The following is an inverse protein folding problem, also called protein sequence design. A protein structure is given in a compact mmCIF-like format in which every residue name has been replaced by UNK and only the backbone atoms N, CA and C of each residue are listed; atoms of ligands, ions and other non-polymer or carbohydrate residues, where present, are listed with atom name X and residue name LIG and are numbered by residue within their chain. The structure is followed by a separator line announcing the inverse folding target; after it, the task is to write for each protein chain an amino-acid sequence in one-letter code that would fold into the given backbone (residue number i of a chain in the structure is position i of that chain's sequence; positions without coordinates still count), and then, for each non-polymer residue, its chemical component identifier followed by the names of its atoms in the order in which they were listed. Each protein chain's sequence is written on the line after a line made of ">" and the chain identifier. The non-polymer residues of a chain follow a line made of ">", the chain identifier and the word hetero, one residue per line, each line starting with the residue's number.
data_IF_757980532833
#
_entry.id   IF_757980532833
#
_cell.length_a   1.000
_cell.length_b   1.000
_cell.length_c   1.000
_cell.angle_alpha   90.00
_cell.angle_beta   90.00
_cell.angle_gamma   90.00
#
_symmetry.space_group_name_H-M   'P 1'
#
loop_
_entity.id
_entity.type
_entity.pdbx_description
1 polymer ?
#
# COMPACT_ATOMS: atom_id res chain seq x y z
N UNK A 1 68.45 55.97 84.04
CA UNK A 1 67.13 56.98 83.74
C UNK A 1 66.15 56.48 82.86
N UNK A 2 64.96 56.55 83.52
CA UNK A 2 63.57 56.39 83.53
C UNK A 2 63.09 57.06 82.28
N UNK A 3 62.33 56.90 81.31
CA UNK A 3 60.94 57.30 81.08
C UNK A 3 60.52 57.91 80.04
N UNK A 4 59.48 57.65 79.20
CA UNK A 4 57.94 57.09 79.77
C UNK A 4 57.44 57.10 78.12
N UNK A 5 56.46 55.92 77.70
CA UNK A 5 55.32 56.27 76.74
C UNK A 5 53.83 56.67 77.34
N UNK A 6 53.79 57.10 76.87
CA UNK A 6 52.28 57.98 77.14
C UNK A 6 51.58 57.08 76.71
N UNK A 7 50.33 56.29 77.40
CA UNK A 7 48.93 55.91 76.84
C UNK A 7 47.97 56.54 76.78
N UNK A 8 46.91 56.48 75.87
CA UNK A 8 45.83 57.67 76.16
C UNK A 8 44.47 56.70 75.81
N UNK A 9 43.55 56.03 76.69
CA UNK A 9 42.48 55.11 76.27
C UNK A 9 41.81 55.97 76.28
N UNK A 10 40.63 55.28 74.71
CA UNK A 10 39.38 56.66 74.88
C UNK A 10 38.34 54.81 74.19
N UNK A 11 37.09 54.95 75.22
CA UNK A 11 36.09 54.16 75.21
C UNK A 11 35.32 54.47 73.79
N UNK A 12 35.82 53.80 72.69
CA UNK A 12 35.28 53.95 71.35
C UNK A 12 34.21 52.69 71.36
N UNK A 13 34.06 51.61 72.33
CA UNK A 13 33.31 50.73 72.18
C UNK A 13 31.76 51.24 71.93
N UNK A 14 31.29 51.39 73.06
CA UNK A 14 30.00 51.68 73.35
C UNK A 14 28.98 52.30 72.17
N UNK A 15 29.07 53.38 71.66
CA UNK A 15 28.93 54.42 70.67
C UNK A 15 28.97 53.93 69.58
N UNK A 16 29.84 53.34 68.96
CA UNK A 16 30.11 52.30 67.83
C UNK A 16 28.87 51.33 67.60
N UNK A 17 28.88 50.18 68.89
CA UNK A 17 27.88 49.53 68.61
C UNK A 17 26.54 50.02 68.90
N UNK A 18 26.13 51.20 69.43
CA UNK A 18 24.56 52.05 69.14
C UNK A 18 24.17 52.57 67.80
N UNK A 19 25.46 53.28 67.11
CA UNK A 19 25.31 53.23 65.75
C UNK A 19 24.83 51.98 64.73
N UNK A 20 26.25 51.14 64.84
CA UNK A 20 25.78 49.70 64.16
C UNK A 20 24.35 48.69 64.48
N UNK A 21 24.06 48.46 65.47
CA UNK A 21 22.47 48.26 66.54
C UNK A 21 21.36 48.68 65.30
N UNK A 22 21.35 50.77 64.98
CA UNK A 22 20.55 51.52 64.28
C UNK A 22 21.18 51.57 62.95
N UNK A 23 22.00 51.22 62.23
CA UNK A 23 22.01 50.37 60.88
C UNK A 23 21.27 49.11 60.85
N UNK A 24 21.57 48.17 61.71
CA UNK A 24 20.88 46.73 61.31
C UNK A 24 19.30 46.93 61.80
N UNK A 25 18.66 47.50 62.29
CA UNK A 25 17.35 47.96 62.57
C UNK A 25 16.95 48.42 61.38
N UNK A 26 17.43 49.21 61.06
CA UNK A 26 16.96 50.20 59.60
C UNK A 26 17.38 49.15 58.47
N UNK A 27 18.11 48.23 58.25
CA UNK A 27 18.68 47.51 57.35
C UNK A 27 17.44 46.41 57.36
N UNK A 28 16.92 45.61 58.50
CA UNK A 28 15.77 45.03 59.11
C UNK A 28 14.09 45.70 58.25
N UNK A 29 14.03 46.80 58.83
CA UNK A 29 12.79 47.28 58.28
C UNK A 29 12.89 47.41 56.91
N UNK A 30 13.94 48.19 55.74
CA UNK A 30 14.24 48.12 54.58
C UNK A 30 13.46 46.47 53.98
N UNK A 31 14.23 45.37 54.54
CA UNK A 31 13.89 44.19 54.24
C UNK A 31 12.28 43.22 54.52
N UNK A 32 11.68 44.10 55.58
CA UNK A 32 10.57 44.08 56.06
C UNK A 32 9.62 44.58 55.01
N UNK A 33 9.70 45.99 54.49
CA UNK A 33 8.85 46.62 53.38
C UNK A 33 8.99 45.90 52.16
N UNK A 34 10.75 44.99 51.57
CA UNK A 34 10.90 44.51 50.71
C UNK A 34 9.98 43.38 50.83
N UNK A 35 9.21 42.29 51.35
CA UNK A 35 8.92 41.29 51.62
C UNK A 35 7.11 41.60 51.71
N UNK A 36 6.87 42.63 52.30
CA UNK A 36 5.67 43.36 52.40
C UNK A 36 5.31 43.39 50.80
N UNK A 37 6.19 44.40 50.18
CA UNK A 37 5.71 44.41 48.69
C UNK A 37 5.64 43.50 47.66
N UNK A 38 6.27 42.45 47.83
CA UNK A 38 6.49 40.98 47.11
C UNK A 38 5.09 40.53 47.53
N UNK A 39 5.06 40.08 48.63
CA UNK A 39 3.67 39.38 49.26
C UNK A 39 2.13 40.78 48.49
N UNK A 40 2.24 41.62 48.51
CA UNK A 40 0.88 42.26 47.78
C UNK A 40 0.96 42.18 46.20
N UNK A 41 2.17 42.23 45.87
CA UNK A 41 2.52 42.09 44.24
C UNK A 41 1.87 40.67 44.29
N UNK A 42 2.35 39.56 44.62
CA UNK A 42 1.79 38.07 44.76
C UNK A 42 0.49 37.94 44.80
N UNK A 43 -0.31 38.81 45.77
CA UNK A 43 -1.72 38.11 46.19
C UNK A 43 -2.00 38.96 45.21
N UNK A 44 -2.22 39.97 44.45
CA UNK A 44 -2.98 40.85 43.13
C UNK A 44 -2.56 39.85 41.97
N UNK A 45 -1.46 39.08 41.58
CA UNK A 45 -1.36 37.86 40.34
C UNK A 45 -2.25 37.14 41.19
N UNK A 46 -2.15 36.60 42.25
CA UNK A 46 -2.84 35.59 42.45
C UNK A 46 -4.75 35.52 42.58
N UNK A 47 -5.18 36.78 42.61
CA UNK A 47 -6.33 37.35 42.46
C UNK A 47 -6.65 37.32 40.54
N UNK A 48 -5.53 38.18 40.12
CA UNK A 48 -6.35 38.02 38.81
C UNK A 48 -6.02 36.57 37.85
N UNK A 49 -4.56 35.78 38.34
CA UNK A 49 -4.94 34.38 37.92
C UNK A 49 -6.52 33.47 38.20
N UNK A 50 -6.90 33.98 39.47
CA UNK A 50 -8.23 33.85 39.77
C UNK A 50 -9.25 33.62 38.98
N UNK A 51 -9.54 35.12 38.81
CA UNK A 51 -10.44 36.02 37.77
C UNK A 51 -10.42 35.18 36.28
N UNK A 52 -9.54 34.90 36.36
CA UNK A 52 -8.79 34.56 34.15
C UNK A 52 -9.55 32.59 34.54
N UNK A 53 -9.44 32.29 35.72
CA UNK A 53 -9.71 30.77 35.87
C UNK A 53 -10.81 30.46 36.23
N UNK A 54 -11.22 31.49 36.68
CA UNK A 54 -13.18 31.62 36.76
C UNK A 54 -13.95 32.18 35.38
N UNK A 55 -13.48 32.73 34.45
CA UNK A 55 -13.77 33.43 33.43
C UNK A 55 -13.48 32.27 32.03
N UNK A 56 -12.90 31.41 32.54
CA UNK A 56 -12.60 29.96 31.33
C UNK A 56 -13.48 29.25 32.31
N UNK A 57 -13.83 28.97 33.73
CA UNK A 57 -14.50 27.80 33.92
C UNK A 57 -16.16 28.46 33.19
N UNK A 58 -16.90 29.32 33.31
CA UNK A 58 -17.86 29.62 32.58
C UNK A 58 -18.06 29.41 31.30
N UNK A 59 -16.65 29.97 29.85
CA UNK A 59 -16.83 29.66 28.82
C UNK A 59 -16.84 28.47 28.75
N UNK A 60 -16.49 27.30 29.58
CA UNK A 60 -16.05 25.94 29.27
C UNK A 60 -17.53 25.44 29.42
N UNK A 61 -18.07 25.78 30.61
CA UNK A 61 -19.02 25.10 31.10
C UNK A 61 -20.11 25.05 29.90
N UNK A 62 -20.43 26.47 29.47
CA UNK A 62 -21.05 27.55 28.44
C UNK A 62 -21.00 26.29 26.84
N UNK A 63 -19.76 26.39 26.88
CA UNK A 63 -19.58 25.75 25.51
C UNK A 63 -20.19 23.86 25.84
N UNK A 64 -19.69 23.56 26.73
CA UNK A 64 -20.08 22.11 26.50
C UNK A 64 -21.49 21.92 27.07
N UNK A 65 -22.16 23.11 28.02
CA UNK A 65 -23.64 22.95 27.76
C UNK A 65 -24.98 22.81 26.74
N UNK A 66 -24.32 23.75 26.15
CA UNK A 66 -24.58 24.11 24.83
C UNK A 66 -24.53 22.97 23.76
N UNK A 67 -23.28 22.03 23.78
CA UNK A 67 -23.07 21.46 22.94
C UNK A 67 -23.77 19.87 23.00
N UNK A 68 -23.89 19.59 24.73
CA UNK A 68 -25.02 18.39 24.95
C UNK A 68 -26.78 18.81 24.42
N UNK A 69 -26.57 19.93 24.78
CA UNK A 69 -28.27 20.45 23.82
C UNK A 69 -28.91 19.78 22.94
N UNK A 70 -27.47 20.73 22.25
CA UNK A 70 -27.70 20.11 20.65
C UNK A 70 -27.64 18.79 19.91
N UNK A 71 -26.48 18.09 21.06
CA UNK A 71 -26.70 16.41 20.60
C UNK A 71 -27.96 15.77 21.43
N UNK A 72 -28.24 16.11 22.06
CA UNK A 72 -30.11 15.50 22.55
C UNK A 72 -30.97 15.69 21.94
N UNK A 73 -31.18 16.96 21.39
CA UNK A 73 -31.92 16.68 20.16
C UNK A 73 -32.15 15.90 19.24
N UNK A 74 -30.56 15.38 18.94
CA UNK A 74 -30.08 14.12 17.47
C UNK A 74 -30.15 12.96 18.31
N UNK A 75 -29.77 12.61 19.50
CA UNK A 75 -29.62 11.17 19.92
C UNK A 75 -30.67 10.13 19.70
N UNK A 76 -32.21 10.87 19.26
CA UNK A 76 -33.18 9.73 19.13
C UNK A 76 -32.55 9.01 18.10
N UNK A 77 -31.42 9.81 16.60
CA UNK A 77 -31.36 9.65 15.59
C UNK A 77 -29.74 8.48 16.01
N UNK A 78 -29.22 8.79 17.23
CA UNK A 78 -28.09 7.32 17.62
C UNK A 78 -28.49 6.21 17.65
N UNK A 79 -30.13 5.84 17.99
CA UNK A 79 -30.34 4.60 17.83
C UNK A 79 -30.86 3.47 16.46
N UNK A 80 -30.89 4.73 15.75
CA UNK A 80 -31.41 3.98 14.85
C UNK A 80 -29.68 3.87 13.95
N UNK A 81 -28.58 3.89 14.24
CA UNK A 81 -27.06 3.55 13.77
C UNK A 81 -27.08 1.85 14.05
N UNK A 82 -26.36 1.37 13.15
CA UNK A 82 -26.23 -0.13 13.34
C UNK A 82 -25.25 -0.80 14.96
N UNK A 83 -24.56 0.62 15.37
CA UNK A 83 -23.93 0.52 17.01
C UNK A 83 -24.58 1.77 17.67
N UNK A 84 -26.04 1.48 17.35
CA UNK A 84 -26.68 2.56 18.46
C UNK A 84 -27.10 2.45 19.42
N UNK A 85 -27.12 1.25 20.36
CA UNK A 85 -26.88 0.90 21.98
C UNK A 85 -25.79 1.32 22.73
N UNK A 86 -24.08 1.12 21.72
CA UNK A 86 -22.92 1.86 22.42
C UNK A 86 -22.68 3.12 22.27
N UNK A 87 -23.43 3.93 21.01
CA UNK A 87 -23.71 5.12 21.22
C UNK A 87 -24.13 6.10 22.45
N UNK A 88 -25.40 5.20 22.64
CA UNK A 88 -26.28 5.43 23.55
C UNK A 88 -25.91 5.26 24.75
N UNK A 89 -24.94 4.15 25.43
CA UNK A 89 -24.16 4.05 26.65
C UNK A 89 -23.09 5.19 26.29
N UNK A 90 -22.57 5.96 25.79
CA UNK A 90 -21.58 6.86 25.40
C UNK A 90 -22.47 8.23 25.74
N UNK A 91 -23.48 8.24 25.28
CA UNK A 91 -24.11 9.63 25.23
C UNK A 91 -24.79 10.00 27.12
N UNK A 92 -25.26 8.23 27.84
CA UNK A 92 -25.43 8.44 29.10
C UNK A 92 -24.41 9.04 29.70
N UNK A 93 -23.12 8.31 29.48
CA UNK A 93 -21.70 8.46 30.76
C UNK A 93 -21.26 10.13 30.09
N UNK A 94 -21.44 10.92 28.65
CA UNK A 94 -21.69 11.73 28.88
C UNK A 94 -22.57 13.24 29.63
N UNK A 95 -23.51 12.65 29.93
CA UNK A 95 -24.78 12.96 30.61
C UNK A 95 -24.55 12.88 32.11
N UNK A 96 -23.41 11.88 32.57
CA UNK A 96 -23.13 11.34 34.04
C UNK A 96 -22.34 12.60 34.45
N UNK A 97 -20.94 12.63 33.54
CA UNK A 97 -19.64 13.41 33.66
C UNK A 97 -20.14 14.58 33.30
N UNK A 98 -21.69 15.20 32.90
CA UNK A 98 -21.93 16.66 32.98
C UNK A 98 -22.47 17.41 34.09
N UNK A 99 -23.16 15.88 34.78
CA UNK A 99 -23.79 16.40 36.07
C UNK A 99 -22.49 16.69 36.99
N UNK A 100 -21.29 15.69 36.91
CA UNK A 100 -20.03 15.94 37.58
C UNK A 100 -19.36 17.29 37.67
N UNK A 101 -19.43 17.55 36.30
CA UNK A 101 -18.76 18.84 35.66
C UNK A 101 -19.69 20.07 36.47
N UNK A 102 -20.84 20.02 36.52
CA UNK A 102 -21.47 20.88 36.94
C UNK A 102 -21.69 21.20 38.50
N UNK A 103 -21.51 20.30 39.18
CA UNK A 103 -21.14 20.16 40.39
C UNK A 103 -19.69 20.89 40.60
N UNK A 104 -18.76 20.46 40.44
CA UNK A 104 -17.72 21.03 40.19
C UNK A 104 -17.19 23.03 39.54
N UNK A 105 -18.19 22.79 38.88
CA UNK A 105 -18.45 24.65 38.53
C UNK A 105 -19.55 24.98 39.14
N UNK A 106 -20.51 24.80 40.35
CA UNK A 106 -20.98 25.49 41.47
C UNK A 106 -20.01 25.65 42.64
N UNK A 107 -18.78 24.68 42.69
CA UNK A 107 -17.88 24.50 43.46
C UNK A 107 -17.02 25.80 43.73
N UNK A 108 -16.41 25.61 42.16
CA UNK A 108 -15.43 26.36 41.95
C UNK A 108 -16.18 27.77 42.32
N UNK A 109 -17.14 28.46 41.69
CA UNK A 109 -17.97 29.30 41.56
C UNK A 109 -17.89 29.95 43.42
N UNK A 110 -18.43 29.21 44.29
CA UNK A 110 -18.73 29.19 45.48
C UNK A 110 -16.93 29.31 46.28
N UNK A 111 -16.17 28.74 46.18
CA UNK A 111 -14.95 28.82 46.75
C UNK A 111 -13.83 28.07 45.92
N UNK A 112 -12.95 28.77 45.49
CA UNK A 112 -11.95 28.40 44.60
C UNK A 112 -11.01 27.87 45.55
N UNK A 113 -10.62 26.66 44.41
CA UNK A 113 -9.32 25.48 44.61
C UNK A 113 -8.99 25.34 43.52
N UNK A 114 -7.10 25.52 43.49
CA UNK A 114 -6.63 25.33 42.45
C UNK A 114 -6.72 23.55 41.78
N UNK A 115 -6.83 22.38 43.25
CA UNK A 115 -6.89 21.27 42.69
C UNK A 115 -8.61 21.13 42.21
N UNK A 116 -9.46 22.06 42.59
CA UNK A 116 -10.68 21.97 41.98
C UNK A 116 -10.48 22.37 40.53
N UNK A 117 -10.44 23.13 40.19
CA UNK A 117 -9.98 23.69 39.00
C UNK A 117 -9.31 22.66 38.23
N UNK A 118 -8.57 22.13 38.38
CA UNK A 118 -7.79 21.12 38.04
C UNK A 118 -8.56 20.02 37.54
N UNK A 119 -9.31 19.60 38.54
CA UNK A 119 -10.41 18.24 38.36
C UNK A 119 -11.70 19.21 37.13
N UNK A 120 -11.95 20.07 37.29
CA UNK A 120 -12.80 21.13 36.26
C UNK A 120 -12.36 20.35 34.62
N UNK A 121 -11.51 21.00 35.01
CA UNK A 121 -10.34 21.10 33.35
C UNK A 121 -10.16 19.31 33.03
N UNK A 122 -9.68 18.66 33.96
CA UNK A 122 -10.03 17.31 33.35
C UNK A 122 -11.46 16.82 32.85
N UNK A 123 -12.38 16.86 33.42
CA UNK A 123 -13.42 16.36 32.96
C UNK A 123 -14.39 17.06 31.89
N UNK A 124 -13.86 18.60 31.62
CA UNK A 124 -14.11 19.38 30.74
C UNK A 124 -13.57 18.45 29.66
N UNK A 125 -12.59 17.83 29.48
CA UNK A 125 -11.74 17.65 27.75
C UNK A 125 -11.94 16.13 28.18
N UNK A 126 -12.29 15.16 29.04
CA UNK A 126 -13.31 14.19 28.80
C UNK A 126 -14.38 14.18 28.01
N UNK A 127 -15.22 15.31 28.65
CA UNK A 127 -16.70 15.34 28.16
C UNK A 127 -16.46 16.10 26.80
N UNK A 128 -15.16 17.05 26.43
CA UNK A 128 -15.42 17.31 24.81
C UNK A 128 -14.75 16.40 23.67
N UNK A 129 -13.93 15.25 24.72
CA UNK A 129 -13.43 14.40 23.49
C UNK A 129 -14.47 13.31 23.32
N UNK A 130 -15.45 13.61 24.18
CA UNK A 130 -17.11 12.08 24.30
C UNK A 130 -17.80 13.30 23.07
N UNK A 131 -18.07 14.67 23.22
CA UNK A 131 -19.00 15.47 22.54
C UNK A 131 -18.21 15.23 21.04
N UNK A 132 -17.33 15.86 20.58
CA UNK A 132 -16.42 15.44 19.83
C UNK A 132 -16.18 14.41 18.31
N UNK A 133 -16.34 13.25 19.46
CA UNK A 133 -16.95 11.96 19.08
C UNK A 133 -18.23 11.45 18.57
N UNK A 134 -19.29 11.95 19.43
CA UNK A 134 -20.47 11.74 18.96
C UNK A 134 -20.72 12.47 18.08
N UNK A 135 -20.80 14.04 17.72
CA UNK A 135 -20.92 14.82 16.66
C UNK A 135 -20.25 14.21 15.89
N UNK A 136 -19.22 13.88 15.68
CA UNK A 136 -18.20 13.26 14.62
C UNK A 136 -19.38 12.17 13.81
N UNK A 137 -19.50 11.20 14.50
CA UNK A 137 -20.36 10.06 14.42
C UNK A 137 -21.51 10.90 13.61
N UNK A 138 -22.49 10.89 14.18
CA UNK A 138 -23.94 11.52 13.71
C UNK A 138 -23.45 12.56 12.66
N UNK A 139 -22.36 13.12 12.52
CA UNK A 139 -21.99 13.96 11.21
C UNK A 139 -22.01 13.10 10.01
N UNK A 140 -21.34 12.14 10.41
CA UNK A 140 -20.64 10.86 9.10
C UNK A 140 -22.26 10.23 9.01
N UNK A 141 -22.60 10.02 9.75
CA UNK A 141 -24.26 9.20 9.43
C UNK A 141 -25.27 10.16 8.66
N UNK A 142 -25.54 11.52 9.12
CA UNK A 142 -26.11 12.26 8.15
C UNK A 142 -25.82 12.22 7.20
N UNK A 143 -24.32 12.19 6.73
CA UNK A 143 -24.18 12.21 5.24
C UNK A 143 -24.27 11.11 4.66
N UNK A 144 -23.73 9.74 5.42
CA UNK A 144 -24.46 8.79 4.72
C UNK A 144 -26.16 8.62 4.20
N UNK A 145 -26.91 8.81 5.09
CA UNK A 145 -27.98 8.77 4.78
C UNK A 145 -28.43 9.97 4.20
N UNK A 146 -28.12 11.05 3.45
CA UNK A 146 -28.04 11.87 2.83
C UNK A 146 -27.74 11.33 1.62
N UNK A 147 -26.63 10.59 1.47
CA UNK A 147 -26.18 10.15 -0.05
C UNK A 147 -27.01 8.77 -0.19
N UNK A 148 -27.36 7.97 0.34
CA UNK A 148 -28.27 7.07 0.46
C UNK A 148 -30.11 7.35 -0.03
N UNK A 149 -29.96 8.72 0.80
CA UNK A 149 -31.62 9.29 -0.12
C UNK A 149 -31.32 9.79 -1.24
N UNK A 150 -30.32 10.47 -1.56
CA UNK A 150 -29.99 11.11 -2.63
C UNK A 150 -30.52 9.76 -4.24
N UNK A 151 -29.16 8.60 -3.52
CA UNK A 151 -29.63 7.37 -4.34
C UNK A 151 -30.87 6.84 -4.78
N UNK A 152 -31.85 6.73 -3.38
CA UNK A 152 -32.95 5.98 -3.71
C UNK A 152 -34.03 7.49 -4.75
N UNK A 153 -33.70 8.46 -4.60
CA UNK A 153 -34.40 9.95 -5.32
C UNK A 153 -34.25 9.39 -6.84
N UNK A 154 -32.41 9.55 -7.00
CA UNK A 154 -32.30 8.66 -8.45
C UNK A 154 -32.86 7.48 -9.23
N UNK A 155 -32.90 6.54 -8.37
CA UNK A 155 -33.49 5.01 -8.42
C UNK A 155 -34.75 5.46 -8.83
N UNK A 156 -35.78 5.91 -8.18
CA UNK A 156 -37.07 6.40 -8.40
C UNK A 156 -37.63 7.47 -9.37
N UNK A 157 -36.72 8.60 -9.63
CA UNK A 157 -36.79 8.81 -11.11
C UNK A 157 -36.67 8.12 -12.52
N UNK A 158 -35.45 7.28 -12.06
CA UNK A 158 -35.18 6.38 -13.64
C UNK A 158 -36.07 5.53 -13.61
N UNK A 159 -36.73 4.76 -12.63
CA UNK A 159 -37.77 4.08 -13.26
C UNK A 159 -39.41 4.63 -12.96
N UNK A 160 -39.07 6.05 -13.27
CA UNK A 160 -40.68 6.69 -13.45
C UNK A 160 -40.74 6.36 -14.64
N UNK A 161 -42.09 6.09 -15.01
CA UNK A 161 -42.57 5.72 -16.40
C UNK A 161 -42.70 4.26 -16.68
N UNK A 162 -41.85 3.44 -16.03
CA UNK A 162 -42.38 1.56 -16.18
C UNK A 162 -43.77 2.00 -15.96
N UNK A 163 -44.56 0.94 -16.63
CA UNK A 163 -45.99 1.02 -16.91
C UNK A 163 -46.56 -0.69 -16.13
N UNK A 164 -45.51 -1.38 -16.03
CA UNK A 164 -45.42 -2.95 -15.39
C UNK A 164 -44.58 -3.48 -14.24
N UNK A 165 -44.93 -2.29 -13.61
CA UNK A 165 -44.31 -2.53 -11.77
C UNK A 165 -44.55 -3.67 -11.15
N UNK A 166 -45.36 -4.12 -11.16
CA UNK A 166 -45.90 -5.46 -10.52
C UNK A 166 -44.87 -6.32 -10.65
N UNK A 167 -45.33 -7.11 -12.17
CA UNK A 167 -44.25 -7.76 -13.00
C UNK A 167 -42.88 -7.87 -12.43
N UNK A 168 -42.52 -6.19 -13.07
CA UNK A 168 -40.92 -5.77 -13.34
C UNK A 168 -40.37 -5.60 -11.69
N UNK A 169 -41.46 -5.54 -10.58
CA UNK A 169 -41.17 -5.41 -9.03
C UNK A 169 -39.35 -6.09 -7.94
N UNK A 170 -39.17 -7.13 -9.04
CA UNK A 170 -38.03 -7.83 -8.75
C UNK A 170 -37.27 -6.72 -8.92
N UNK A 171 -36.95 -6.73 -10.16
CA UNK A 171 -36.05 -6.07 -10.43
C UNK A 171 -35.50 -5.03 -10.10
N UNK A 172 -36.58 -4.03 -10.16
CA UNK A 172 -36.75 -2.41 -9.30
C UNK A 172 -36.13 -2.89 -8.41
N UNK A 173 -36.55 -3.51 -7.66
CA UNK A 173 -36.06 -3.74 -5.78
C UNK A 173 -34.59 -3.99 -5.58
N UNK A 174 -34.42 -5.58 -6.86
CA UNK A 174 -32.79 -5.03 -6.53
C UNK A 174 -32.49 -3.83 -7.32
N UNK A 175 -32.43 -2.84 -7.65
CA UNK A 175 -32.04 -1.36 -7.66
C UNK A 175 -31.91 -0.53 -6.99
N UNK A 176 -32.73 -0.81 -5.64
CA UNK A 176 -33.01 -0.02 -4.20
C UNK A 176 -32.08 -0.88 -3.48
N UNK A 177 -31.61 -2.55 -3.68
CA UNK A 177 -31.12 -3.08 -2.77
C UNK A 177 -29.77 -3.01 -2.84
N UNK A 178 -29.06 -2.68 -4.23
CA UNK A 178 -27.43 -2.63 -4.87
C UNK A 178 -27.32 -1.16 -4.77
N UNK A 179 -26.30 -0.31 -4.47
CA UNK A 179 -25.66 0.86 -4.60
C UNK A 179 -25.00 0.58 -5.78
N UNK A 180 -25.60 0.61 -6.98
CA UNK A 180 -24.50 0.56 -8.69
C UNK A 180 -23.55 1.54 -9.34
N UNK A 181 -22.74 1.82 -9.84
CA UNK A 181 -22.16 3.02 -10.39
C UNK A 181 -23.30 3.84 -11.61
N UNK A 182 -23.01 5.36 -11.46
CA UNK A 182 -24.52 5.69 -12.30
C UNK A 182 -24.45 4.70 -13.66
N UNK A 183 -23.24 4.44 -14.25
CA UNK A 183 -23.30 4.07 -15.96
C UNK A 183 -24.19 2.13 -15.67
N UNK A 184 -23.68 1.41 -14.46
CA UNK A 184 -24.14 0.64 -14.66
C UNK A 184 -26.05 0.39 -14.07
N UNK A 185 -26.79 1.81 -13.73
CA UNK A 185 -27.74 2.32 -12.90
C UNK A 185 -28.74 2.27 -14.31
N UNK A 186 -27.98 2.93 -15.59
CA UNK A 186 -28.26 3.65 -16.29
C UNK A 186 -28.47 2.29 -17.69
N UNK A 187 -27.60 1.60 -17.55
CA UNK A 187 -27.92 0.05 -18.37
C UNK A 187 -28.93 -0.56 -17.56
N UNK A 188 -29.04 -0.96 -17.00
CA UNK A 188 -29.92 -1.75 -16.09
C UNK A 188 -31.48 -1.11 -16.07
N UNK A 189 -31.33 0.22 -15.53
CA UNK A 189 -32.98 1.43 -16.29
C UNK A 189 -33.07 0.73 -17.76
N UNK A 190 -32.36 0.93 -18.18
CA UNK A 190 -32.79 0.60 -20.20
C UNK A 190 -33.15 -0.62 -20.70
N UNK A 191 -32.39 -2.07 -19.47
CA UNK A 191 -32.87 -3.20 -19.52
C UNK A 191 -34.24 -3.45 -19.55
N UNK A 192 -34.66 -2.37 -17.98
CA UNK A 192 -35.93 -2.52 -17.48
C UNK A 192 -36.80 -2.10 -18.38
N UNK A 193 -36.83 -1.12 -19.23
CA UNK A 193 -37.58 -0.51 -19.81
C UNK A 193 -37.71 -1.01 -20.97
N UNK A 194 -37.14 -1.84 -22.10
CA UNK A 194 -36.66 -2.34 -22.81
C UNK A 194 -38.23 -3.65 -22.62
N UNK A 195 -38.04 -4.29 -21.29
CA UNK A 195 -38.76 -5.25 -20.99
C UNK A 195 -40.24 -5.22 -20.77
N UNK A 196 -40.31 -3.83 -20.25
CA UNK A 196 -41.65 -2.92 -20.27
C UNK A 196 -42.43 -2.54 -21.72
N UNK A 197 -41.79 -2.21 -22.67
CA UNK A 197 -41.50 -1.88 -23.97
C UNK A 197 -42.47 -3.36 -24.76
N UNK A 198 -41.51 -4.32 -24.61
CA UNK A 198 -42.16 -5.45 -24.41
C UNK A 198 -43.37 -6.01 -24.30
N UNK A 199 -43.55 -6.04 -23.02
CA UNK A 199 -45.08 -6.09 -22.18
C UNK A 199 -45.69 -5.78 -22.87
N UNK A 200 -46.01 -4.20 -22.70
CA UNK A 200 -46.60 -3.12 -23.34
C UNK A 200 -47.26 -3.68 -24.77
N UNK A 201 -45.92 -3.66 -25.72
CA UNK A 201 -46.24 -4.47 -27.26
C UNK A 201 -47.17 -5.86 -27.25
N UNK A 202 -46.60 -7.05 -26.59
CA UNK A 202 -47.43 -8.24 -26.20
C UNK A 202 -49.14 -7.95 -25.88
N UNK A 203 -49.19 -6.79 -24.72
CA UNK A 203 -50.34 -6.64 -24.37
C UNK A 203 -51.23 -5.95 -25.47
N UNK A 204 -50.87 -5.16 -26.54
CA UNK A 204 -51.49 -4.62 -27.40
C UNK A 204 -52.18 -5.58 -28.74
N UNK A 205 -51.44 -6.55 -28.78
CA UNK A 205 -51.72 -7.47 -29.37
C UNK A 205 -53.17 -8.43 -29.09
N UNK A 206 -53.47 -9.03 -30.45
CA UNK A 206 -55.30 -10.09 -30.27
C UNK A 206 -53.99 -11.24 -29.53
N UNK A 207 -55.53 -11.80 -28.80
CA UNK A 207 -55.36 -13.50 -28.49
C UNK A 207 -54.57 -14.45 -29.30
N UNK A 208 -54.94 -14.51 -30.59
CA UNK A 208 -54.10 -15.53 -31.42
C UNK A 208 -53.02 -15.00 -31.73
N UNK A 209 -52.36 -13.82 -31.82
CA UNK A 209 -51.08 -13.28 -31.69
C UNK A 209 -50.35 -13.26 -30.61
N UNK A 210 -51.15 -13.47 -29.56
CA UNK A 210 -50.18 -13.32 -28.46
C UNK A 210 -49.77 -14.88 -28.30
N UNK A 211 -50.17 -16.00 -28.18
CA UNK A 211 -49.94 -17.39 -28.45
C UNK A 211 -48.56 -17.25 -29.43
N UNK A 212 -48.56 -16.61 -30.44
CA UNK A 212 -47.69 -16.93 -31.97
C UNK A 212 -46.52 -15.99 -31.31
N UNK A 213 -46.37 -14.75 -30.19
CA UNK A 213 -45.60 -13.96 -30.03
C UNK A 213 -44.61 -14.83 -29.17
N UNK A 214 -45.42 -15.22 -28.07
CA UNK A 214 -44.58 -16.16 -27.04
C UNK A 214 -43.85 -17.08 -27.43
N UNK A 215 -44.87 -18.15 -28.42
CA UNK A 215 -43.70 -19.42 -28.95
C UNK A 215 -42.71 -19.10 -29.66
N UNK A 216 -42.66 -17.67 -30.82
CA UNK A 216 -41.53 -17.09 -31.39
C UNK A 216 -40.28 -16.83 -30.74
N UNK A 217 -40.56 -16.23 -29.34
CA UNK A 217 -39.44 -15.77 -28.62
C UNK A 217 -39.12 -16.90 -27.99
N UNK A 218 -39.60 -17.80 -27.05
CA UNK A 218 -39.00 -19.17 -26.93
C UNK A 218 -38.02 -19.91 -27.75
N UNK A 219 -38.91 -19.88 -29.17
CA UNK A 219 -37.90 -20.56 -30.42
C UNK A 219 -36.89 -19.63 -30.45
N UNK A 220 -36.94 -18.60 -30.42
CA UNK A 220 -35.47 -17.86 -31.10
C UNK A 220 -34.73 -17.67 -30.20
N UNK A 221 -35.34 -17.91 -28.56
CA UNK A 221 -34.92 -17.83 -27.29
C UNK A 221 -33.63 -19.31 -27.04
N UNK A 222 -33.98 -20.16 -27.61
CA UNK A 222 -34.29 -21.77 -27.87
C UNK A 222 -32.72 -21.73 -29.04
N UNK A 223 -32.81 -21.17 -30.02
CA UNK A 223 -31.89 -21.47 -31.48
C UNK A 223 -31.01 -20.17 -30.81
N UNK A 224 -30.74 -19.52 -30.17
CA UNK A 224 -29.64 -18.99 -29.79
C UNK A 224 -28.81 -19.27 -29.42
N UNK A 225 -29.33 -19.84 -27.71
CA UNK A 225 -28.51 -20.93 -26.77
C UNK A 225 -27.82 -22.12 -27.36
N UNK A 226 -29.01 -22.95 -28.23
CA UNK A 226 -28.62 -24.32 -29.01
C UNK A 226 -27.08 -23.78 -29.74
N UNK A 227 -27.17 -22.11 -30.64
CA UNK A 227 -26.19 -21.93 -31.46
C UNK A 227 -25.05 -21.53 -30.81
N UNK A 228 -25.13 -21.03 -29.44
CA UNK A 228 -24.20 -20.59 -28.55
C UNK A 228 -23.12 -21.49 -27.63
N UNK A 229 -24.55 -22.52 -27.22
CA UNK A 229 -23.73 -23.31 -26.44
C UNK A 229 -22.53 -24.34 -27.23
N UNK A 230 -22.24 -24.80 -27.64
CA UNK A 230 -20.85 -25.22 -28.81
C UNK A 230 -19.82 -24.48 -28.48
N UNK A 231 -20.00 -23.22 -29.02
CA UNK A 231 -18.40 -22.22 -28.53
C UNK A 231 -18.81 -22.08 -27.34
N UNK A 232 -19.92 -21.96 -26.47
CA UNK A 232 -18.86 -21.90 -24.51
C UNK A 232 -18.66 -22.77 -24.51
N UNK A 233 -19.18 -24.36 -24.57
CA UNK A 233 -18.35 -25.71 -24.46
C UNK A 233 -17.14 -25.94 -24.86
N UNK A 234 -16.13 -25.38 -26.14
CA UNK A 234 -14.86 -25.62 -26.33
C UNK A 234 -14.17 -24.27 -25.51
N UNK A 235 -14.38 -23.47 -24.91
CA UNK A 235 -14.24 -22.46 -24.33
C UNK A 235 -14.14 -22.60 -22.95
N UNK A 236 -14.98 -23.18 -22.23
CA UNK A 236 -15.08 -23.42 -20.74
C UNK A 236 -16.27 -24.22 -20.21
N UNK A 237 -16.11 -25.75 -20.21
CA UNK A 237 -17.18 -26.38 -19.99
C UNK A 237 -17.82 -27.10 -18.71
N UNK A 238 -17.37 -26.18 -17.71
CA UNK A 238 -17.88 -25.52 -16.49
C UNK A 238 -18.79 -24.58 -16.15
N UNK A 239 -18.76 -23.19 -17.19
CA UNK A 239 -19.73 -22.54 -17.55
C UNK A 239 -20.78 -23.29 -18.32
N UNK A 240 -20.90 -23.62 -19.32
CA UNK A 240 -21.32 -24.02 -20.39
C UNK A 240 -22.38 -24.98 -19.67
N UNK A 241 -21.32 -26.27 -18.28
CA UNK A 241 -22.48 -27.01 -18.12
C UNK A 241 -23.55 -26.30 -16.67
N UNK A 242 -23.32 -25.15 -16.35
CA UNK A 242 -23.76 -24.14 -15.49
C UNK A 242 -24.81 -23.34 -16.39
N UNK A 243 -24.21 -23.38 -17.32
CA UNK A 243 -25.52 -22.02 -18.20
C UNK A 243 -26.64 -23.36 -18.80
N UNK A 244 -26.58 -24.29 -19.17
CA UNK A 244 -27.34 -25.43 -19.43
C UNK A 244 -27.88 -25.59 -18.60
N UNK A 245 -27.73 -26.02 -17.10
CA UNK A 245 -29.08 -26.00 -15.93
C UNK A 245 -29.60 -24.85 -16.05
N UNK A 246 -28.95 -23.70 -15.94
CA UNK A 246 -30.23 -22.84 -15.74
C UNK A 246 -30.75 -22.94 -17.07
N UNK A 247 -30.60 -23.02 -18.39
CA UNK A 247 -31.69 -23.14 -19.31
C UNK A 247 -32.93 -23.56 -19.46
N UNK A 248 -32.21 -24.87 -18.64
CA UNK A 248 -32.83 -26.04 -18.69
C UNK A 248 -34.14 -25.91 -17.47
N UNK A 249 -33.53 -25.19 -16.19
CA UNK A 249 -34.68 -24.86 -15.06
C UNK A 249 -35.41 -23.21 -16.08
N UNK A 250 -35.42 -22.41 -16.86
CA UNK A 250 -35.63 -21.67 -17.53
C UNK A 250 -37.03 -22.20 -18.18
N UNK A 251 -36.77 -23.05 -19.24
CA UNK A 251 -37.77 -24.19 -19.99
C UNK A 251 -38.71 -24.49 -19.00
N UNK A 252 -38.96 -24.78 -17.81
CA UNK A 252 -39.69 -25.71 -17.18
C UNK A 252 -40.65 -24.07 -16.24
N UNK A 253 -39.80 -23.27 -16.14
CA UNK A 253 -40.43 -22.09 -15.54
C UNK A 253 -41.43 -21.57 -16.56
N UNK A 254 -41.17 -21.91 -17.58
CA UNK A 254 -41.81 -20.94 -18.72
C UNK A 254 -42.77 -21.42 -19.26
N UNK A 255 -43.11 -23.11 -18.48
CA UNK A 255 -44.40 -24.05 -18.74
C UNK A 255 -45.69 -23.19 -17.74
N UNK A 256 -44.90 -22.88 -16.52
CA UNK A 256 -45.74 -22.49 -15.56
C UNK A 256 -46.34 -20.73 -15.31
N UNK A 257 -45.57 -20.23 -15.66
CA UNK A 257 -45.44 -19.05 -15.85
C UNK A 257 -46.50 -18.45 -16.44
N UNK A 258 -47.39 -16.44 -15.94
CA UNK A 258 -47.91 -15.57 -16.72
C UNK A 258 -46.97 -15.44 -18.27
N UNK A 259 -47.99 -14.95 -19.09
CA UNK A 259 -46.86 -14.77 -20.34
C UNK A 259 -46.10 -13.38 -20.34
N UNK A 260 -46.78 -12.33 -19.25
CA UNK A 260 -45.65 -11.21 -19.30
C UNK A 260 -44.50 -11.61 -18.59
N UNK A 261 -44.63 -12.96 -17.50
CA UNK A 261 -43.91 -12.90 -16.54
C UNK A 261 -42.76 -13.75 -17.26
N UNK A 262 -42.88 -14.53 -18.49
CA UNK A 262 -42.39 -15.57 -19.66
C UNK A 262 -41.45 -14.30 -20.49
N UNK A 263 -41.98 -13.73 -20.74
CA UNK A 263 -41.24 -12.48 -21.66
C UNK A 263 -39.97 -11.83 -20.50
N UNK A 264 -40.38 -11.50 -19.23
CA UNK A 264 -39.41 -11.39 -18.06
C UNK A 264 -38.27 -12.32 -18.31
N UNK A 265 -38.29 -13.62 -18.17
CA UNK A 265 -37.75 -14.63 -18.02
C UNK A 265 -37.09 -15.18 -19.29
N UNK A 266 -37.44 -14.97 -20.07
CA UNK A 266 -36.77 -15.19 -21.96
C UNK A 266 -35.49 -14.33 -21.53
N UNK A 267 -35.96 -12.53 -21.62
CA UNK A 267 -35.01 -11.69 -21.55
C UNK A 267 -33.77 -11.65 -20.62
N UNK A 268 -33.68 -11.87 -19.51
CA UNK A 268 -33.00 -12.51 -18.18
C UNK A 268 -32.23 -12.98 -18.63
N UNK A 269 -32.64 -13.86 -19.22
CA UNK A 269 -31.53 -15.44 -19.86
C UNK A 269 -30.49 -14.68 -20.80
N UNK A 270 -31.27 -14.00 -22.40
CA UNK A 270 -30.86 -13.64 -23.04
C UNK A 270 -29.05 -12.66 -22.87
N UNK A 271 -29.59 -11.89 -21.81
CA UNK A 271 -28.80 -10.44 -21.06
C UNK A 271 -27.98 -11.71 -20.66
N UNK A 272 -27.53 -12.47 -19.67
CA UNK A 272 -26.98 -13.15 -18.92
C UNK A 272 -26.20 -14.34 -20.47
N UNK A 273 -26.94 -14.28 -20.74
CA UNK A 273 -26.04 -15.32 -22.50
C UNK A 273 -25.07 -14.60 -23.27
N UNK A 274 -25.22 -13.12 -23.54
CA UNK A 274 -24.52 -12.11 -23.74
C UNK A 274 -23.37 -11.57 -22.75
N UNK A 275 -23.85 -12.01 -22.12
CA UNK A 275 -22.75 -11.28 -20.93
C UNK A 275 -21.82 -12.40 -20.95
N UNK A 276 -22.05 -13.69 -20.70
CA UNK A 276 -21.48 -14.49 -20.81
C UNK A 276 -20.34 -14.81 -21.76
N UNK A 277 -21.02 -14.37 -23.23
CA UNK A 277 -19.90 -14.53 -24.72
C UNK A 277 -19.28 -13.38 -24.60
N UNK A 278 -19.32 -12.43 -23.82
CA UNK A 278 -18.38 -11.06 -23.72
C UNK A 278 -17.33 -11.51 -22.88
N UNK A 279 -17.47 -11.98 -21.59
CA UNK A 279 -16.63 -12.30 -20.71
C UNK A 279 -15.72 -13.44 -21.45
N UNK A 280 -15.82 -14.72 -22.58
CA UNK A 280 -15.21 -15.32 -22.91
C UNK A 280 -14.61 -15.24 -24.08
N UNK A 281 -15.40 -13.93 -24.51
CA UNK A 281 -14.37 -13.38 -25.33
C UNK A 281 -12.86 -12.17 -25.17
N UNK A 282 -13.22 -11.56 -24.12
CA UNK A 282 -12.05 -10.70 -23.44
C UNK A 282 -10.95 -11.57 -22.78
N UNK A 283 -12.05 -12.61 -22.14
CA UNK A 283 -10.69 -13.63 -21.79
C UNK A 283 -9.61 -14.44 -22.81
N UNK A 284 -10.57 -14.91 -23.97
CA UNK A 284 -9.72 -15.38 -24.85
C UNK A 284 -8.57 -14.52 -25.64
N UNK A 285 -9.01 -13.21 -25.94
CA UNK A 285 -8.32 -11.91 -26.18
C UNK A 285 -7.35 -11.97 -25.17
N UNK A 286 -6.97 -11.74 -24.22
CA UNK A 286 -6.52 -11.19 -23.30
C UNK A 286 -5.25 -12.92 -23.07
N UNK A 287 -5.79 -13.55 -23.22
CA UNK A 287 -5.28 -15.05 -23.32
C UNK A 287 -4.46 -15.38 -24.54
N UNK A 288 -4.29 -14.52 -25.64
CA UNK A 288 -3.99 -14.22 -26.72
C UNK A 288 -2.83 -13.37 -26.68
N UNK A 289 -3.19 -12.20 -26.33
CA UNK A 289 -2.21 -11.24 -26.29
C UNK A 289 -1.10 -11.85 -25.28
N UNK A 290 -1.14 -12.21 -24.44
CA UNK A 290 -0.36 -12.50 -22.98
C UNK A 290 0.50 -13.93 -24.32
N UNK A 291 0.01 -14.76 -24.76
CA UNK A 291 0.69 -15.77 -25.70
C UNK A 291 1.43 -14.57 -26.51
N UNK A 292 1.33 -13.91 -27.18
CA UNK A 292 2.83 -13.21 -28.11
C UNK A 292 3.25 -12.38 -27.38
N UNK A 293 3.11 -11.93 -26.59
CA UNK A 293 3.95 -11.07 -25.63
C UNK A 293 5.09 -12.22 -24.90
N UNK A 294 4.90 -13.52 -24.21
CA UNK A 294 5.48 -14.19 -24.04
C UNK A 294 6.40 -14.98 -25.34
N UNK A 295 6.29 -15.27 -26.62
CA UNK A 295 6.64 -15.87 -27.92
C UNK A 295 7.59 -14.17 -28.25
N UNK A 296 7.93 -13.00 -28.11
CA UNK A 296 8.26 -11.93 -28.13
C UNK A 296 9.24 -11.89 -27.04
N UNK A 297 9.14 -12.30 -25.63
CA UNK A 297 10.24 -12.67 -25.03
C UNK A 297 10.66 -13.43 -24.72
N UNK A 298 10.68 -14.44 -25.48
CA UNK A 298 11.43 -15.35 -25.63
C UNK A 298 12.28 -15.15 -26.68
N UNK A 299 11.77 -14.94 -27.66
CA UNK A 299 12.49 -14.76 -29.02
C UNK A 299 13.66 -13.66 -28.92
N UNK A 300 14.00 -12.40 -27.51
CA UNK A 300 14.04 -11.60 -27.73
C UNK A 300 15.49 -12.36 -26.66
N UNK A 301 15.25 -12.89 -25.34
CA UNK A 301 16.31 -13.86 -24.75
C UNK A 301 17.26 -14.76 -25.65
N UNK A 302 16.50 -15.30 -26.53
CA UNK A 302 17.35 -16.22 -27.02
C UNK A 302 18.47 -15.25 -28.36
N UNK A 303 17.87 -14.45 -28.51
CA UNK A 303 18.27 -13.17 -29.49
C UNK A 303 19.81 -12.48 -28.73
N UNK A 304 19.95 -12.34 -26.88
CA UNK A 304 20.83 -12.38 -26.68
C UNK A 304 21.79 -13.36 -26.34
N UNK A 305 21.23 -14.87 -26.02
CA UNK A 305 22.71 -15.65 -26.11
C UNK A 305 23.06 -16.10 -27.69
N UNK A 306 22.35 -15.46 -28.61
CA UNK A 306 23.05 -15.65 -30.21
C UNK A 306 23.81 -14.48 -29.91
N UNK A 307 23.46 -13.53 -29.22
CA UNK A 307 25.00 -12.81 -29.79
C UNK A 307 26.06 -12.66 -29.25
N UNK A 308 26.16 -14.22 -28.16
CA UNK A 308 27.34 -14.28 -27.66
C UNK A 308 28.59 -14.84 -28.22
N UNK A 309 28.09 -15.56 -29.11
CA UNK A 309 29.17 -15.93 -30.64
C UNK A 309 29.29 -17.56 -30.06
N UNK A 310 29.10 -18.13 -29.07
CA UNK A 310 29.49 -18.85 -28.48
C UNK A 310 28.34 -19.92 -28.14
N UNK A 311 28.31 -21.14 -28.03
CA UNK A 311 26.60 -22.01 -27.81
C UNK A 311 27.32 -23.06 -27.00
N UNK A 312 26.72 -23.27 -25.69
CA UNK A 312 26.88 -24.13 -24.67
C UNK A 312 25.58 -24.95 -24.51
N UNK A 313 25.87 -26.31 -24.97
CA UNK A 313 24.64 -27.26 -24.99
C UNK A 313 23.65 -27.36 -23.90
N UNK A 314 24.13 -26.60 -23.22
CA UNK A 314 22.84 -26.85 -21.47
C UNK A 314 21.81 -26.15 -21.76
N UNK A 315 22.45 -24.60 -22.78
CA UNK A 315 21.37 -23.53 -22.79
C UNK A 315 20.62 -23.44 -23.21
N UNK A 316 21.05 -24.41 -24.75
CA UNK A 316 20.38 -24.61 -26.19
C UNK A 316 19.58 -25.96 -26.16
N UNK A 317 19.87 -26.78 -25.22
CA UNK A 317 19.09 -27.52 -24.24
C UNK A 317 17.44 -27.20 -23.99
N UNK A 318 17.66 -25.75 -23.02
CA UNK A 318 16.73 -25.66 -22.23
C UNK A 318 15.89 -24.47 -23.11
N UNK A 319 16.58 -23.73 -23.94
CA UNK A 319 15.79 -23.37 -25.37
C UNK A 319 14.62 -23.70 -25.62
N UNK A 320 15.07 -24.98 -26.62
CA UNK A 320 14.55 -26.16 -27.02
C UNK A 320 13.55 -26.53 -26.15
N UNK A 321 13.54 -26.92 -24.72
CA UNK A 321 12.58 -27.28 -23.86
C UNK A 321 11.66 -26.26 -24.21
N UNK A 322 11.71 -24.89 -23.26
CA UNK A 322 10.86 -23.96 -23.79
C UNK A 322 10.33 -23.57 -25.02
N UNK A 323 10.77 -23.66 -25.88
CA UNK A 323 10.25 -23.53 -27.43
C UNK A 323 9.43 -24.90 -27.42
N UNK A 324 9.77 -26.28 -27.50
CA UNK A 324 8.53 -26.66 -27.50
C UNK A 324 7.78 -26.82 -25.98
N UNK A 325 7.40 -25.99 -25.27
CA UNK A 325 6.14 -25.72 -24.19
C UNK A 325 5.42 -24.40 -24.89
N UNK A 326 6.29 -23.79 -25.45
CA UNK A 326 5.47 -22.58 -26.48
C UNK A 326 4.39 -23.10 -27.36
N UNK A 327 5.05 -24.33 -27.89
CA UNK A 327 4.35 -24.72 -29.09
C UNK A 327 3.23 -25.38 -28.67
N UNK A 328 3.18 -26.57 -27.37
CA UNK A 328 2.59 -27.45 -26.61
C UNK A 328 1.99 -26.85 -25.75
N UNK A 329 1.98 -25.96 -25.12
CA UNK A 329 0.98 -25.50 -23.91
C UNK A 329 0.06 -24.84 -23.24
N UNK A 330 -1.09 -24.76 -22.79
CA UNK A 330 -2.03 -23.31 -22.86
C UNK A 330 -2.17 -23.01 -21.57
N UNK A 331 -1.26 -22.97 -20.51
CA UNK A 331 -0.99 -22.40 -19.91
C UNK A 331 -0.10 -21.38 -19.89
N UNK A 332 -0.21 -20.43 -19.69
CA UNK A 332 0.73 -18.74 -20.14
C UNK A 332 1.54 -18.49 -18.70
N UNK A 333 0.59 -18.84 -17.42
CA UNK A 333 1.85 -18.15 -16.35
C UNK A 333 2.26 -19.21 -16.16
N UNK A 334 2.52 -20.97 -16.51
CA UNK A 334 3.54 -21.68 -16.65
C UNK A 334 4.56 -21.13 -17.26
N UNK A 335 4.44 -21.23 -18.50
CA UNK A 335 4.97 -20.59 -19.96
C UNK A 335 5.86 -19.38 -19.28
N UNK A 336 5.45 -18.25 -18.71
CA UNK A 336 5.96 -16.99 -18.02
C UNK A 336 7.40 -17.66 -17.42
N UNK A 337 7.21 -18.40 -16.41
CA UNK A 337 7.70 -18.82 -15.20
C UNK A 337 9.32 -19.54 -15.89
N UNK A 338 8.80 -20.36 -16.70
CA UNK A 338 9.58 -21.14 -17.80
C UNK A 338 10.85 -20.16 -18.83
N UNK A 339 10.37 -19.55 -19.12
CA UNK A 339 10.76 -18.33 -19.93
C UNK A 339 11.74 -17.45 -19.01
N UNK A 340 11.05 -17.13 -17.76
CA UNK A 340 11.78 -16.07 -16.87
C UNK A 340 13.19 -17.13 -16.34
N UNK A 341 12.92 -18.22 -15.88
CA UNK A 341 13.99 -19.30 -15.77
C UNK A 341 15.32 -18.86 -16.90
N UNK A 342 15.03 -19.48 -18.07
CA UNK A 342 15.96 -19.43 -18.98
C UNK A 342 16.75 -18.20 -19.31
N UNK A 343 15.84 -16.94 -19.23
CA UNK A 343 16.46 -15.64 -18.90
C UNK A 343 17.73 -15.49 -17.64
N UNK A 344 17.06 -15.84 -16.73
CA UNK A 344 18.43 -15.85 -15.96
C UNK A 344 19.21 -16.76 -16.19
N UNK A 345 18.69 -18.22 -16.78
CA UNK A 345 20.22 -18.92 -16.76
C UNK A 345 21.04 -18.27 -18.06
N UNK A 346 20.23 -17.82 -19.39
CA UNK A 346 21.21 -16.84 -20.57
C UNK A 346 22.04 -16.01 -19.92
N UNK A 347 21.60 -15.23 -18.95
CA UNK A 347 22.39 -13.64 -18.62
C UNK A 347 23.09 -13.72 -17.48
N UNK A 348 23.17 -15.40 -16.69
CA UNK A 348 24.18 -15.95 -15.68
C UNK A 348 25.30 -16.23 -17.00
N UNK A 349 25.30 -16.97 -17.99
CA UNK A 349 25.91 -17.73 -18.29
C UNK A 349 26.61 -16.55 -19.49
N UNK A 350 25.85 -15.63 -20.13
CA UNK A 350 26.71 -15.12 -20.80
C UNK A 350 27.48 -14.04 -19.66
N UNK A 351 27.22 -13.13 -18.78
CA UNK A 351 28.15 -12.75 -17.60
C UNK A 351 29.37 -13.52 -17.73
N UNK A 352 29.40 -14.68 -17.32
CA UNK A 352 30.48 -15.62 -16.91
C UNK A 352 31.82 -15.86 -17.78
N UNK A 353 30.74 -16.16 -19.55
CA UNK A 353 31.78 -16.38 -19.93
C UNK A 353 32.30 -14.92 -21.03
N UNK A 354 31.70 -13.81 -20.87
CA UNK A 354 32.37 -12.75 -21.01
C UNK A 354 33.35 -12.05 -19.78
N UNK A 355 32.81 -12.56 -19.07
CA UNK A 355 33.88 -12.38 -17.90
C UNK A 355 35.55 -13.00 -18.16
N UNK A 356 35.07 -14.40 -18.07
CA UNK A 356 36.39 -15.52 -17.96
C UNK A 356 37.15 -15.29 -19.59
N UNK A 357 36.59 -14.45 -20.92
CA UNK A 357 37.10 -14.54 -22.06
C UNK A 357 37.80 -13.20 -22.01
N UNK A 358 37.37 -12.09 -21.00
CA UNK A 358 38.13 -10.87 -21.04
C UNK A 358 39.69 -11.23 -19.80
N UNK A 359 39.61 -12.26 -18.95
CA UNK A 359 40.60 -12.61 -17.84
C UNK A 359 41.58 -13.21 -18.78
N UNK A 360 40.60 -14.38 -19.82
CA UNK A 360 41.96 -15.01 -20.78
C UNK A 360 42.49 -14.19 -21.56
N UNK A 361 41.81 -12.74 -22.39
CA UNK A 361 42.79 -11.76 -23.09
C UNK A 361 43.68 -11.06 -22.21
N UNK A 362 43.49 -11.21 -20.94
CA UNK A 362 44.68 -10.58 -19.96
C UNK A 362 45.51 -11.05 -19.80
N UNK A 363 45.03 -12.14 -19.28
CA UNK A 363 46.01 -13.33 -19.28
C UNK A 363 47.30 -13.21 -19.93
N UNK A 364 46.65 -13.44 -21.86
CA UNK A 364 47.12 -13.64 -23.14
C UNK A 364 48.33 -12.25 -22.66
N UNK A 365 47.99 -11.01 -22.85
CA UNK A 365 48.99 -9.71 -22.73
C UNK A 365 50.02 -9.86 -21.37
N UNK A 366 49.26 -10.09 -20.39
CA UNK A 366 50.47 -10.71 -19.25
C UNK A 366 51.81 -12.06 -19.28
N UNK A 367 51.09 -12.60 -20.40
CA UNK A 367 52.15 -13.76 -20.84
C UNK A 367 53.46 -13.23 -21.67
N UNK A 368 52.74 -12.28 -22.17
CA UNK A 368 53.92 -11.93 -23.63
C UNK A 368 54.81 -11.11 -22.61
N UNK A 369 54.26 -10.48 -21.84
CA UNK A 369 55.21 -8.85 -21.44
C UNK A 369 56.12 -10.12 -20.14
N UNK A 370 55.47 -11.33 -19.41
CA UNK A 370 56.67 -12.28 -18.70
C UNK A 370 57.59 -12.57 -19.78
N UNK A 371 57.13 -13.16 -20.86
CA UNK A 371 57.84 -14.41 -21.30
C UNK A 371 59.34 -12.95 -22.20
N UNK A 372 58.52 -11.58 -22.44
CA UNK A 372 60.04 -10.47 -22.70
C UNK A 372 60.63 -10.38 -21.71
N UNK A 373 60.50 -10.67 -20.35
CA UNK A 373 61.18 -9.84 -19.33
C UNK A 373 62.05 -11.33 -18.84
N UNK A 374 61.86 -12.50 -19.17
CA UNK A 374 62.16 -13.66 -18.58
C UNK A 374 63.46 -14.26 -19.54
N UNK A 375 63.67 -14.03 -20.36
CA UNK A 375 64.43 -14.04 -21.88
C UNK A 375 64.99 -15.88 -21.39
N UNK A 376 64.26 -16.58 -20.91
CA UNK A 376 64.75 -18.23 -20.68
C UNK A 376 63.96 -19.56 -21.44
N UNK A 377 64.44 -19.91 -22.52
CA UNK A 377 63.94 -20.80 -23.61
C UNK A 377 63.15 -21.49 -23.06
N UNK A 378 63.42 -22.09 -21.99
CA UNK A 378 62.65 -23.48 -20.59
C UNK A 378 61.32 -23.26 -20.66
N UNK A 379 61.33 -21.78 -19.90
CA UNK A 379 59.85 -21.50 -19.13
C UNK A 379 58.46 -21.05 -20.52
N UNK A 380 59.12 -21.34 -21.24
CA UNK A 380 58.21 -20.73 -22.33
C UNK A 380 57.40 -21.85 -22.99
N UNK A 381 57.59 -23.36 -22.01
CA UNK A 381 56.33 -24.37 -22.75
C UNK A 381 55.88 -24.72 -21.43
N UNK A 382 55.83 -24.06 -20.39
CA UNK A 382 55.05 -24.48 -19.36
C UNK A 382 53.93 -23.65 -19.14
N UNK A 383 54.41 -21.81 -19.57
CA UNK A 383 53.42 -20.78 -19.53
C UNK A 383 52.65 -20.75 -20.59
N UNK A 384 53.06 -21.66 -21.84
CA UNK A 384 52.07 -21.90 -23.01
C UNK A 384 51.25 -23.03 -22.75
N UNK A 385 51.73 -23.67 -21.62
CA UNK A 385 50.87 -24.65 -21.36
C UNK A 385 49.44 -24.07 -20.00
N UNK A 386 50.16 -23.53 -19.41
CA UNK A 386 48.89 -22.70 -18.45
C UNK A 386 47.99 -21.72 -19.33
N UNK A 387 48.15 -21.42 -20.48
CA UNK A 387 47.20 -20.10 -20.90
C UNK A 387 46.31 -21.60 -22.19
N UNK A 388 46.70 -22.51 -22.65
CA UNK A 388 46.05 -23.54 -23.37
C UNK A 388 45.04 -24.44 -22.28
N UNK A 389 45.54 -24.77 -21.43
CA UNK A 389 44.51 -25.27 -20.16
C UNK A 389 43.56 -24.11 -19.68
N UNK A 390 43.76 -23.25 -19.52
CA UNK A 390 42.15 -21.58 -19.76
C UNK A 390 41.80 -21.41 -20.02
N UNK A 391 41.93 -21.83 -22.05
CA UNK A 391 41.34 -21.83 -23.28
C UNK A 391 40.85 -22.99 -23.30
N UNK A 392 40.70 -24.22 -23.17
CA UNK A 392 40.20 -25.29 -22.74
C UNK A 392 39.34 -25.19 -21.75
N UNK A 393 39.23 -24.44 -20.49
CA UNK A 393 38.19 -24.30 -19.36
C UNK A 393 37.26 -23.69 -19.98
N UNK A 394 37.87 -22.55 -20.28
CA UNK A 394 36.63 -21.65 -20.87
C UNK A 394 35.77 -21.62 -22.23
N UNK A 395 36.34 -23.03 -22.95
CA UNK A 395 35.21 -23.78 -23.82
C UNK A 395 34.71 -24.75 -23.66
N UNK A 396 34.90 -25.41 -22.67
CA UNK A 396 34.10 -26.60 -21.46
C UNK A 396 33.23 -25.81 -20.57
N UNK A 397 33.20 -24.18 -21.25
CA UNK A 397 32.46 -23.54 -19.49
C UNK A 397 32.63 -23.58 -18.37
N UNK A 398 33.27 -24.41 -17.82
CA UNK A 398 33.86 -24.77 -16.37
C UNK A 398 34.25 -23.37 -15.83
N UNK A 399 33.82 -22.32 -15.61
CA UNK A 399 34.05 -21.23 -15.21
C UNK A 399 34.86 -21.24 -13.91
N UNK A 400 34.11 -21.29 -12.75
CA UNK A 400 34.64 -22.02 -11.47
C UNK A 400 36.01 -22.67 -11.22
N UNK A 401 36.66 -23.77 -12.50
CA UNK A 401 37.88 -24.09 -12.44
C UNK A 401 38.58 -23.44 -13.32
N UNK A 402 38.20 -22.85 -14.06
CA UNK A 402 39.14 -21.53 -15.37
C UNK A 402 39.27 -19.81 -13.89
N UNK A 403 38.53 -20.01 -13.37
CA UNK A 403 38.81 -18.73 -12.46
C UNK A 403 39.72 -19.34 -10.81
N UNK A 404 39.62 -20.38 -10.53
CA UNK A 404 41.01 -20.51 -10.01
C UNK A 404 42.27 -21.02 -10.47
N UNK A 405 42.06 -22.22 -11.39
CA UNK A 405 43.45 -22.05 -12.28
C UNK A 405 43.92 -20.82 -12.92
N UNK A 406 43.54 -19.51 -13.21
CA UNK A 406 43.89 -18.15 -13.41
C UNK A 406 44.60 -17.69 -12.46
N UNK A 407 44.00 -17.50 -11.11
CA UNK A 407 44.75 -17.39 -10.06
C UNK A 407 46.26 -18.00 -9.69
N UNK A 408 46.25 -19.22 -9.71
CA UNK A 408 47.15 -20.47 -9.24
C UNK A 408 48.09 -19.93 -10.19
N UNK A 409 47.80 -20.18 -11.98
CA UNK A 409 48.96 -19.66 -12.57
C UNK A 409 49.71 -18.44 -12.59
N UNK A 410 48.55 -17.28 -12.65
CA UNK A 410 48.79 -15.90 -12.38
C UNK A 410 50.04 -15.39 -11.47
N UNK A 411 49.54 -16.41 -9.93
CA UNK A 411 50.62 -16.52 -9.06
C UNK A 411 52.07 -17.24 -9.10
N UNK A 412 51.81 -18.39 -10.19
CA UNK A 412 53.29 -19.08 -10.55
C UNK A 412 53.92 -17.90 -10.87
N UNK A 413 53.65 -17.27 -12.15
CA UNK A 413 54.40 -17.04 -13.50
C UNK A 413 54.84 -15.54 -12.40
N UNK A 414 54.43 -14.93 -11.23
CA UNK A 414 54.95 -13.49 -10.84
C UNK A 414 55.50 -14.04 -9.74
N UNK A 415 55.76 -14.88 -9.20
CA UNK A 415 56.81 -16.06 -8.40
C UNK A 415 57.72 -16.24 -8.95
N UNK A 416 57.81 -16.91 -10.44
CA UNK A 416 58.99 -16.77 -11.00
C UNK A 416 59.71 -15.53 -12.15
N UNK A 417 59.28 -14.63 -12.04
CA UNK A 417 59.60 -13.63 -12.07
C UNK A 417 59.95 -12.39 -11.01
N UNK A 418 59.34 -12.63 -10.15
CA UNK A 418 60.12 -12.35 -8.50
C UNK A 418 61.07 -13.09 -8.19
N UNK A 419 61.08 -14.43 -8.71
CA UNK A 419 63.00 -15.25 -8.64
C UNK A 419 63.72 -15.03 -9.40
N UNK A 420 63.52 -14.45 -11.30
CA UNK A 420 64.05 -14.52 -12.23
C UNK A 420 65.36 -12.51 -11.75
N UNK A 421 64.60 -11.80 -10.75
CA UNK A 421 64.90 -10.60 -10.57
C UNK A 421 66.20 -10.39 -9.53
N UNK A 422 65.55 -11.44 -8.32
CA UNK A 422 66.75 -11.37 -7.38
C UNK A 422 67.71 -12.09 -7.23
N UNK A 423 68.38 -11.85 -8.37
CA UNK A 423 69.85 -11.91 -8.96
C UNK A 423 71.11 -10.90 -8.97
N UNK A 424 70.15 -9.53 -9.08
CA UNK A 424 70.62 -8.39 -8.48
C UNK A 424 70.36 -7.86 -7.54
N UNK A 425 71.62 -7.59 -6.27
CA UNK A 425 71.60 -7.36 -5.04
C UNK A 425 71.30 -5.72 -4.56
N UNK A 426 70.05 -5.11 -5.37
CA UNK A 426 69.79 -4.02 -5.02
C UNK A 426 68.39 -3.28 -4.88
N UNK A 427 67.39 -4.64 -5.72
CA UNK A 427 65.55 -3.88 -5.82
C UNK A 427 64.39 -4.08 -4.95
N UNK A 428 64.86 -4.54 -4.03
CA UNK A 428 63.43 -4.98 -2.95
C UNK A 428 62.44 -3.88 -3.22
N UNK A 429 62.29 -2.46 -3.22
CA UNK A 429 61.54 -1.93 -2.93
C UNK A 429 60.91 -1.32 -4.19
N UNK A 430 62.00 -1.35 -5.47
CA UNK A 430 61.79 -1.05 -7.00
C UNK A 430 61.05 -2.06 -7.19
N UNK A 431 60.85 -3.36 -6.75
CA UNK A 431 60.12 -4.64 -7.74
C UNK A 431 58.76 -4.62 -6.71
N UNK A 432 58.74 -4.34 -5.09
CA UNK A 432 56.88 -4.58 -4.83
C UNK A 432 56.51 -3.39 -5.40
N UNK A 433 56.86 -1.53 -5.51
CA UNK A 433 56.25 -0.36 -6.39
C UNK A 433 56.15 -1.37 -7.90
N UNK A 434 56.94 -1.66 -8.51
CA UNK A 434 57.19 -2.17 -9.95
C UNK A 434 55.45 -3.46 -10.18
N UNK A 435 55.43 -4.43 -9.29
CA UNK A 435 54.19 -5.58 -8.94
C UNK A 435 52.50 -4.55 -8.79
N UNK A 436 52.91 -3.80 -7.80
CA UNK A 436 51.80 -2.74 -7.35
C UNK A 436 51.37 -1.74 -8.99
N UNK A 437 52.28 -0.94 -9.56
CA UNK A 437 51.77 -0.51 -10.36
C UNK A 437 51.34 -1.36 -11.88
N UNK A 438 51.93 -2.41 -11.91
CA UNK A 438 51.18 -3.76 -12.62
C UNK A 438 49.57 -4.30 -12.64
N UNK A 439 49.69 -4.28 -11.42
CA UNK A 439 48.55 -4.29 -10.44
C UNK A 439 47.42 -3.48 -10.72
N UNK A 440 48.02 -2.45 -9.89
CA UNK A 440 46.90 -0.91 -10.76
C UNK A 440 46.76 -0.16 -11.83
N UNK A 441 47.52 -0.71 -12.86
CA UNK A 441 46.96 -0.56 -13.82
C UNK A 441 46.27 -1.36 -15.00
N UNK A 442 45.92 -2.55 -14.58
CA UNK A 442 45.31 -4.02 -14.98
C UNK A 442 43.96 -4.24 -13.91
N UNK A 443 43.66 -3.53 -12.86
CA UNK A 443 42.40 -3.95 -12.54
C UNK A 443 41.96 -2.10 -11.99
N UNK A 444 42.33 -1.09 -12.76
CA UNK A 444 41.48 0.44 -12.21
C UNK A 444 41.02 0.54 -13.80
#
# INVERSE_FOLDING_TARGET
>A
MWGEFYEIDIDFSKLLWAQLLRYLLGFLFIIVLVVVAFTIKRKKAEKLRKLKNLQRVEEYFEEISNRILNLDDKAKFLRLLNDGQNLENKFEEVTINFKNLKEYYEGIKKSYSDGEFKTFLTIYNILKSDLDFLEKVLKDSEKTLQEELEYIEKVKKAVDGIKNNEVLKKKIDELFAKRVSDDDLKKAVEGIKRIDEKIEYFKSLGDDKKNEYINTMIQLLTKRFEEKYPLILSKSSSLALQLQKKFDDLLLKLQVSSDSEKIVLAEDFLDELIQVENELAQDFQKKMRSKKDLVDKFEKIVSVYDKVGFKFYKIDLEIERVKNLLESCADNEKLEKEISELESAILTFTREFSECKKLLENFERFLKEAKNRLKVGSSSNLFDSYYKNLKELLYECNFDEFKKRYIEYQNDISDALLKSTSFSTGSSDTIKKVIKDLFDEFFG
#
